data_IF_889897052299
#
_entry.id   IF_889897052299
#
_cell.length_a   1.000
_cell.length_b   1.000
_cell.length_c   1.000
_cell.angle_alpha   90.00
_cell.angle_beta   90.00
_cell.angle_gamma   90.00
#
_symmetry.space_group_name_H-M   'P 1'
#
loop_
_entity.id
_entity.type
_entity.pdbx_description
1 polymer ?
#
# COMPACT_ATOMS: atom_id res chain seq x y z
N UNK A 1 6.71 -20.99 12.63
CA UNK A 1 5.66 -19.97 11.89
C UNK A 1 4.28 -19.91 11.78
N UNK A 2 3.91 -19.15 12.70
CA UNK A 2 2.54 -20.09 12.55
C UNK A 2 1.61 -19.16 11.54
N UNK A 3 2.48 -18.44 10.79
CA UNK A 3 1.64 -17.54 9.26
C UNK A 3 1.43 -18.46 8.51
N UNK A 4 2.72 -19.07 8.40
CA UNK A 4 2.81 -20.47 7.11
C UNK A 4 2.22 -21.28 7.14
N UNK A 5 1.83 -21.48 8.76
CA UNK A 5 0.85 -22.97 9.35
C UNK A 5 -0.88 -22.60 8.71
N UNK A 6 -0.98 -21.31 8.71
CA UNK A 6 -2.41 -20.58 8.70
C UNK A 6 -2.60 -20.49 7.26
N UNK A 7 -2.07 -19.88 6.72
CA UNK A 7 -1.52 -20.04 5.10
C UNK A 7 -1.72 -21.36 4.20
N UNK A 8 -1.26 -22.03 4.58
CA UNK A 8 -0.49 -23.28 4.23
C UNK A 8 0.27 -23.59 3.62
N UNK A 9 1.22 -22.73 3.31
CA UNK A 9 2.09 -22.91 2.66
C UNK A 9 3.41 -22.57 3.40
N UNK A 10 4.67 -22.88 2.84
CA UNK A 10 6.38 -23.17 2.96
C UNK A 10 6.76 -22.32 3.19
N UNK A 11 6.41 -20.95 2.19
CA UNK A 11 7.56 -20.00 2.52
C UNK A 11 6.26 -19.13 1.49
N UNK A 12 6.53 -17.32 2.09
CA UNK A 12 5.90 -16.72 1.62
C UNK A 12 6.87 -15.24 0.67
N UNK A 13 6.19 -15.10 -0.29
CA UNK A 13 6.90 -14.04 -1.14
C UNK A 13 7.41 -12.84 -0.67
N UNK A 14 6.65 -12.20 0.00
CA UNK A 14 6.66 -11.22 1.18
C UNK A 14 6.84 -11.24 2.34
N UNK A 15 7.62 -10.62 3.52
CA UNK A 15 7.50 -11.22 4.89
C UNK A 15 7.20 -9.24 5.33
N UNK A 16 6.04 -8.70 5.37
CA UNK A 16 6.40 -6.98 6.01
C UNK A 16 6.56 -7.02 7.42
N UNK A 17 7.90 -6.10 8.11
CA UNK A 17 7.41 -5.84 9.12
C UNK A 17 6.75 -4.19 9.35
N UNK A 18 5.55 -4.70 10.21
CA UNK A 18 4.70 -3.44 10.21
C UNK A 18 5.22 -2.21 11.35
N UNK A 19 5.78 -1.59 11.07
CA UNK A 19 6.13 -0.59 12.29
C UNK A 19 5.78 0.82 11.89
N UNK A 20 4.86 1.16 12.90
CA UNK A 20 4.07 2.30 13.15
C UNK A 20 4.93 3.78 13.57
N UNK A 21 5.02 4.50 13.40
CA UNK A 21 5.99 5.60 13.31
C UNK A 21 5.98 6.38 15.32
N UNK A 22 4.99 5.65 16.02
CA UNK A 22 5.23 5.94 17.60
C UNK A 22 5.90 4.72 17.73
N UNK A 23 5.94 3.72 17.05
CA UNK A 23 6.91 2.72 17.70
C UNK A 23 8.94 2.73 17.19
N UNK A 24 8.55 3.29 16.23
CA UNK A 24 10.17 3.26 15.75
C UNK A 24 10.71 3.93 16.96
N UNK A 25 10.69 5.17 17.13
CA UNK A 25 12.30 5.83 18.23
C UNK A 25 12.24 4.83 19.58
N UNK A 26 11.11 4.23 20.14
CA UNK A 26 11.26 3.58 21.20
C UNK A 26 11.95 2.29 21.46
N UNK A 27 11.81 1.36 19.86
CA UNK A 27 12.68 0.47 19.45
C UNK A 27 13.06 0.19 18.46
N UNK A 28 13.61 1.14 18.03
CA UNK A 28 14.90 1.69 16.84
C UNK A 28 15.89 0.17 16.95
N UNK A 29 16.44 -0.24 18.38
CA UNK A 29 17.50 -1.32 18.22
C UNK A 29 17.25 -2.49 18.24
N UNK A 30 15.99 -2.53 18.44
CA UNK A 30 15.44 -3.99 18.36
C UNK A 30 14.64 -4.05 16.48
N UNK A 31 14.17 -3.20 16.23
CA UNK A 31 14.14 -3.09 14.92
C UNK A 31 14.91 -3.42 14.40
N UNK A 32 16.31 -3.03 13.96
CA UNK A 32 17.40 -2.74 13.34
C UNK A 32 18.29 -3.64 13.17
N UNK A 33 18.54 -4.08 14.59
CA UNK A 33 19.54 -4.96 15.27
C UNK A 33 18.90 -6.46 15.35
N UNK A 34 17.75 -7.01 15.57
CA UNK A 34 17.12 -7.87 15.80
C UNK A 34 16.15 -8.33 14.82
N UNK A 35 15.35 -7.47 15.07
CA UNK A 35 13.85 -7.53 13.95
C UNK A 35 14.61 -8.14 12.56
N UNK A 36 14.84 -6.98 11.89
CA UNK A 36 15.52 -7.31 10.29
C UNK A 36 16.71 -8.38 10.14
N UNK A 37 17.55 -8.49 10.99
CA UNK A 37 18.42 -9.91 11.43
C UNK A 37 17.71 -11.16 11.54
N UNK A 38 16.19 -11.43 12.09
CA UNK A 38 15.61 -12.43 12.24
C UNK A 38 14.95 -12.83 10.97
N UNK A 39 14.61 -11.30 10.04
CA UNK A 39 13.80 -11.87 8.93
C UNK A 39 14.93 -12.09 8.17
N UNK A 40 16.58 -11.73 7.72
CA UNK A 40 17.35 -12.38 7.04
C UNK A 40 17.57 -13.73 7.20
N UNK A 41 17.57 -14.07 8.63
CA UNK A 41 17.47 -15.39 8.93
C UNK A 41 16.73 -16.39 7.87
N UNK A 42 15.39 -15.55 8.24
CA UNK A 42 14.19 -16.22 7.68
C UNK A 42 13.97 -16.54 6.11
N UNK A 43 14.85 -15.85 5.31
CA UNK A 43 15.13 -15.47 4.07
C UNK A 43 16.16 -16.65 3.33
N UNK A 44 17.35 -16.57 4.76
CA UNK A 44 18.15 -17.62 4.26
C UNK A 44 18.07 -18.84 4.38
N UNK A 45 16.90 -19.51 5.35
CA UNK A 45 16.25 -20.18 4.99
C UNK A 45 15.35 -21.01 4.28
N UNK A 46 14.98 -19.97 3.43
CA UNK A 46 13.58 -20.26 2.13
C UNK A 46 12.58 -19.78 2.90
N UNK A 47 11.76 -19.35 3.84
CA UNK A 47 10.78 -19.29 4.13
C UNK A 47 10.09 -18.08 3.85
N UNK A 48 10.92 -17.09 3.36
CA UNK A 48 10.39 -15.93 2.97
C UNK A 48 11.69 -15.41 1.53
N UNK A 49 11.20 -14.83 0.55
CA UNK A 49 11.73 -14.26 -0.34
C UNK A 49 12.42 -12.85 -0.76
N UNK A 50 11.37 -11.88 0.15
CA UNK A 50 11.96 -10.36 0.05
C UNK A 50 11.51 -10.17 1.67
N UNK A 51 11.70 -8.94 1.46
CA UNK A 51 11.91 -8.04 3.38
C UNK A 51 10.94 -7.24 2.64
N UNK A 52 9.76 -6.73 3.36
CA UNK A 52 9.13 -5.55 3.15
C UNK A 52 9.00 -4.37 4.30
N UNK A 53 9.17 -3.35 4.62
CA UNK A 53 8.46 -2.58 6.09
C UNK A 53 7.53 -1.62 5.37
N UNK A 54 6.98 -1.27 6.65
CA UNK A 54 6.01 -0.20 6.29
C UNK A 54 6.46 1.07 7.30
N UNK A 55 6.78 2.16 6.69
CA UNK A 55 7.50 3.44 7.40
C UNK A 55 8.43 4.14 6.82
N UNK A 56 9.19 4.74 7.26
CA UNK A 56 10.33 5.47 6.65
C UNK A 56 12.13 5.11 7.22
N UNK A 57 11.72 3.72 7.34
CA UNK A 57 12.97 3.96 7.76
C UNK A 57 14.11 3.11 7.20
N UNK A 58 14.19 2.93 5.90
CA UNK A 58 14.95 2.50 4.95
C UNK A 58 16.43 3.06 5.44
N UNK A 59 16.84 4.20 5.33
CA UNK A 59 18.15 4.43 5.23
C UNK A 59 18.72 3.89 6.68
N UNK A 60 18.58 3.89 7.47
CA UNK A 60 18.81 3.36 8.96
C UNK A 60 19.04 1.79 9.29
N UNK A 61 19.06 1.04 7.85
CA UNK A 61 19.16 -0.44 7.58
C UNK A 61 20.14 -0.96 7.30
N UNK A 62 20.99 -2.04 8.00
CA UNK A 62 21.99 -2.61 7.42
C UNK A 62 21.42 -3.76 6.00
N UNK A 63 20.22 -4.12 7.04
CA UNK A 63 19.28 -5.42 6.10
C UNK A 63 18.95 -5.07 5.13
N UNK A 64 19.16 -5.39 3.77
CA UNK A 64 18.81 -4.96 2.37
C UNK A 64 17.29 -5.42 2.41
N UNK A 65 16.46 -3.73 2.47
CA UNK A 65 15.00 -3.81 2.40
C UNK A 65 15.18 -4.18 0.44
N UNK A 66 13.35 -4.64 0.35
CA UNK A 66 13.35 -5.21 -1.23
C UNK A 66 12.19 -3.87 -1.42
N UNK A 67 10.91 -3.82 -0.85
CA UNK A 67 9.85 -3.14 -0.50
C UNK A 67 9.50 -2.51 0.84
N UNK A 68 8.90 -1.30 0.52
CA UNK A 68 8.21 -0.33 1.08
C UNK A 68 7.11 -0.40 1.09
N UNK A 69 5.91 -0.02 2.07
CA UNK A 69 4.44 0.32 1.93
C UNK A 69 4.81 1.54 2.47
N UNK A 70 4.07 2.26 2.07
CA UNK A 70 3.38 3.90 2.30
C UNK A 70 1.84 3.71 2.50
N UNK A 71 1.35 4.23 3.38
CA UNK A 71 -0.27 4.32 4.27
C UNK A 71 -0.76 5.64 4.34
N UNK A 72 -1.72 5.60 3.14
CA UNK A 72 -2.72 7.36 3.38
C UNK A 72 -1.82 8.12 2.22
N UNK A 73 0.01 7.97 1.92
CA UNK A 73 0.08 9.26 1.59
C UNK A 73 0.38 9.55 0.32
N UNK A 74 -0.25 8.12 -0.59
CA UNK A 74 -0.18 8.66 -1.97
C UNK A 74 -1.75 8.83 -2.25
N UNK A 75 -2.47 9.38 -2.08
CA UNK A 75 -4.19 10.04 -1.99
C UNK A 75 -4.21 11.16 -2.62
N UNK A 76 -5.51 11.43 -2.74
CA UNK A 76 -6.16 12.67 -3.40
C UNK A 76 -5.57 13.83 -2.25
N UNK A 77 -5.87 13.37 -0.87
CA UNK A 77 -5.73 14.41 0.36
C UNK A 77 -4.47 14.45 1.05
N UNK A 78 -3.36 13.62 0.56
CA UNK A 78 -2.42 13.64 1.20
C UNK A 78 -1.50 12.91 -0.35
N UNK A 79 0.00 13.85 -1.06
CA UNK A 79 0.45 13.58 -2.03
C UNK A 79 1.57 13.61 -1.76
N UNK A 80 2.39 13.59 0.13
CA UNK A 80 3.57 14.07 0.22
C UNK A 80 4.45 12.39 -0.15
N UNK A 81 4.01 11.35 -1.01
CA UNK A 81 4.91 10.55 -1.80
C UNK A 81 6.25 10.72 -2.50
N UNK A 82 5.88 11.93 -2.87
CA UNK A 82 6.72 12.68 -4.28
C UNK A 82 8.42 12.24 -4.45
N UNK A 83 9.22 12.62 -3.84
CA UNK A 83 10.49 12.55 -3.48
C UNK A 83 10.75 11.44 -3.15
N UNK A 84 9.99 10.41 -2.05
CA UNK A 84 10.09 9.63 -1.31
C UNK A 84 10.06 7.90 -2.44
N UNK A 85 9.24 8.38 -3.46
CA UNK A 85 9.04 6.86 -4.32
C UNK A 85 10.67 7.01 -5.26
N UNK A 86 10.73 8.39 -5.50
CA UNK A 86 11.97 8.45 -6.54
C UNK A 86 13.35 8.02 -5.91
N UNK A 87 13.69 8.07 -4.66
CA UNK A 87 15.11 7.54 -3.63
C UNK A 87 14.86 6.20 -3.73
N UNK A 88 13.82 5.83 -3.61
CA UNK A 88 13.42 4.24 -3.20
C UNK A 88 13.60 3.84 -4.40
N UNK A 89 13.38 4.11 -5.48
CA UNK A 89 13.67 3.29 -7.15
C UNK A 89 14.92 3.51 -7.14
N UNK A 90 15.31 4.53 -6.89
CA UNK A 90 17.14 4.79 -7.16
C UNK A 90 18.09 3.90 -6.38
N UNK A 91 17.46 3.37 -5.34
CA UNK A 91 17.85 2.29 -4.09
C UNK A 91 17.55 0.77 -4.62
N UNK A 92 16.83 0.61 -5.87
CA UNK A 92 15.71 -0.67 -6.05
C UNK A 92 15.08 -1.11 -5.04
N UNK A 93 14.34 -0.23 -4.85
CA UNK A 93 12.96 -0.49 -3.57
C UNK A 93 12.12 -0.41 -4.50
N UNK A 94 11.22 -1.21 -3.97
CA UNK A 94 9.61 -1.19 -4.78
C UNK A 94 9.09 -0.60 -3.77
N UNK A 95 8.29 0.17 -4.45
CA UNK A 95 7.24 0.96 -3.33
C UNK A 95 5.61 0.70 -3.31
N UNK A 96 4.56 0.27 -2.38
CA UNK A 96 3.26 0.40 -2.60
C UNK A 96 2.76 1.16 -1.94
N UNK A 97 1.44 1.55 -2.42
CA UNK A 97 0.87 2.59 -1.60
C UNK A 97 -0.63 1.74 -0.94
N UNK A 98 -0.38 1.71 0.15
CA UNK A 98 -1.48 1.56 0.85
C UNK A 98 -2.79 2.29 0.90
N UNK A 99 -3.73 1.79 1.24
CA UNK A 99 -5.10 2.65 1.13
C UNK A 99 -5.07 4.02 1.08
N UNK A 100 -5.27 3.85 -0.47
CA UNK A 100 -5.27 4.81 -1.22
C UNK A 100 -6.31 5.54 -1.11
N UNK A 101 -7.86 5.16 -0.60
CA UNK A 101 -8.83 5.35 -0.03
C UNK A 101 -8.89 6.63 1.20
N UNK A 102 -7.60 6.92 1.80
CA UNK A 102 -7.81 7.29 2.89
C UNK A 102 -8.39 6.63 3.56
N UNK A 103 -8.34 5.46 4.14
CA UNK A 103 -8.87 4.82 5.00
C UNK A 103 -11.32 4.73 5.18
N UNK A 104 -11.15 5.34 4.08
CA UNK A 104 -12.56 5.61 3.61
C UNK A 104 -12.96 7.01 3.49
N UNK A 105 -12.09 7.88 3.71
CA UNK A 105 -12.34 9.47 3.52
C UNK A 105 -12.64 10.18 2.20
N UNK A 106 -12.01 8.99 0.96
CA UNK A 106 -12.30 8.84 -0.13
C UNK A 106 -12.86 8.07 -1.03
N UNK A 107 -14.68 8.10 0.21
CA UNK A 107 -15.62 6.92 -0.25
C UNK A 107 -16.94 7.52 0.13
N UNK A 108 -17.51 6.96 -0.89
CA UNK A 108 -19.34 7.49 -0.83
C UNK A 108 -19.83 7.78 0.64
N UNK A 109 -19.37 6.39 0.97
CA UNK A 109 -19.39 6.01 2.07
C UNK A 109 -19.27 6.43 3.66
N UNK A 110 -18.18 7.25 3.44
CA UNK A 110 -16.88 8.19 4.48
C UNK A 110 -16.23 7.38 5.43
N UNK A 111 -15.48 7.83 6.21
CA UNK A 111 -14.82 6.56 7.04
C UNK A 111 -15.74 6.19 8.27
N UNK A 112 -14.78 5.51 8.91
CA UNK A 112 -15.39 5.07 10.38
C UNK A 112 -15.28 6.24 11.04
N UNK A 113 -15.77 6.04 12.40
CA UNK A 113 -15.94 6.91 13.46
C UNK A 113 -14.60 7.02 14.28
N UNK A 114 -13.60 6.14 14.13
CA UNK A 114 -12.29 6.53 14.93
C UNK A 114 -11.19 6.80 13.95
N UNK A 115 -11.47 7.58 12.79
CA UNK A 115 -10.95 7.68 11.78
C UNK A 115 -9.72 8.69 12.82
N UNK A 116 -8.41 9.02 12.23
CA UNK A 116 -7.60 9.29 13.13
C UNK A 116 -7.48 11.02 12.32
N UNK A 117 -7.82 11.19 11.36
CA UNK A 117 -7.95 12.62 10.70
C UNK A 117 -7.98 13.69 11.35
N UNK A 118 -7.51 15.08 11.60
CA UNK A 118 -8.46 16.24 11.76
C UNK A 118 -9.95 16.27 11.28
N UNK A 119 -10.86 16.58 12.09
CA UNK A 119 -11.39 17.03 11.41
C UNK A 119 -11.95 17.90 9.86
N UNK A 120 -11.27 18.77 10.05
CA UNK A 120 -10.95 19.94 8.84
C UNK A 120 -10.61 18.78 7.87
N UNK A 121 -9.65 17.92 7.68
CA UNK A 121 -9.33 16.80 6.82
C UNK A 121 -11.21 15.96 6.30
N UNK A 122 -11.37 15.48 7.51
CA UNK A 122 -13.04 14.82 7.24
C UNK A 122 -13.64 15.65 6.64
N UNK A 123 -14.06 16.71 7.09
CA UNK A 123 -15.30 17.84 6.19
C UNK A 123 -14.41 18.42 5.07
N UNK A 124 -13.30 18.52 4.68
CA UNK A 124 -13.09 18.50 3.01
C UNK A 124 -13.14 17.51 2.04
N UNK A 125 -12.73 16.01 2.25
CA UNK A 125 -13.30 15.03 1.76
C UNK A 125 -14.50 14.49 2.01
N UNK A 126 -15.53 15.00 2.46
CA UNK A 126 -16.64 14.90 2.53
C UNK A 126 -17.35 15.60 1.68
N UNK A 127 -16.84 16.92 1.29
CA UNK A 127 -17.20 18.35 0.71
C UNK A 127 -17.09 17.90 -1.32
N UNK A 128 -15.26 17.32 -1.08
CA UNK A 128 -15.20 16.33 -2.18
C UNK A 128 -15.85 15.49 -2.42
N UNK A 129 -16.26 14.33 -1.61
CA UNK A 129 -17.39 13.69 -2.34
C UNK A 129 -18.73 14.19 -2.75
N UNK A 130 -19.57 15.01 -1.97
CA UNK A 130 -20.47 16.05 -2.43
C UNK A 130 -20.65 16.60 -3.69
N UNK A 131 -19.20 17.06 -4.14
CA UNK A 131 -18.93 17.71 -5.54
C UNK A 131 -18.85 16.88 -6.46
N UNK A 132 -18.39 15.34 -6.25
CA UNK A 132 -18.06 14.65 -7.14
C UNK A 132 -19.87 14.28 -7.60
N UNK A 133 -20.51 13.54 -6.51
CA UNK A 133 -21.59 13.52 -6.74
C UNK A 133 -22.67 14.43 -7.21
N UNK A 134 -21.99 15.54 -7.14
CA UNK A 134 -22.97 16.08 -8.01
C UNK A 134 -22.67 16.67 -9.65
N UNK A 135 -21.42 15.93 -10.10
CA UNK A 135 -21.27 15.85 -11.45
C UNK A 135 -21.33 14.40 -12.10
N UNK A 136 -21.87 13.22 -10.76
CA UNK A 136 -22.01 11.97 -11.17
C UNK A 136 -21.17 11.35 -11.09
N UNK A 137 -19.91 11.67 -10.82
CA UNK A 137 -18.78 10.76 -10.70
C UNK A 137 -18.75 10.40 -9.31
N UNK A 138 -17.93 9.25 -9.14
CA UNK A 138 -17.00 8.40 -8.09
C UNK A 138 -16.02 8.70 -7.46
N UNK A 139 -15.98 9.13 -6.22
CA UNK A 139 -14.85 9.79 -5.74
C UNK A 139 -14.11 8.70 -5.43
N UNK A 140 -14.46 7.39 -5.04
CA UNK A 140 -13.53 5.89 -4.78
C UNK A 140 -13.15 5.48 -6.06
N UNK A 141 -13.53 6.05 -7.23
CA UNK A 141 -13.21 5.98 -8.35
C UNK A 141 -12.16 6.44 -8.96
N UNK A 142 -12.10 7.95 -8.77
CA UNK A 142 -11.30 9.05 -8.63
C UNK A 142 -10.09 8.97 -8.08
N UNK A 143 -10.25 8.53 -6.85
CA UNK A 143 -8.82 8.56 -6.23
C UNK A 143 -8.13 7.15 -6.23
N UNK A 144 -8.63 6.26 -6.60
CA UNK A 144 -8.21 5.28 -6.89
C UNK A 144 -7.23 5.48 -8.61
N UNK A 145 -8.05 5.69 -9.49
CA UNK A 145 -7.05 6.08 -10.42
C UNK A 145 -5.76 7.39 -9.99
N UNK A 146 -6.22 8.02 -9.30
CA UNK A 146 -4.89 8.85 -8.51
C UNK A 146 -3.99 8.03 -8.59
N UNK A 147 -4.01 7.24 -7.46
CA UNK A 147 -3.39 6.33 -6.54
C UNK A 147 -2.38 5.73 -7.62
N UNK A 148 -3.18 5.10 -8.84
CA UNK A 148 -2.54 4.03 -10.04
C UNK A 148 -1.73 5.34 -10.65
N UNK A 149 -1.92 6.51 -11.10
CA UNK A 149 -1.18 7.27 -11.74
C UNK A 149 0.20 8.14 -11.07
N UNK A 150 0.38 7.64 -9.53
CA UNK A 150 1.67 8.43 -8.93
C UNK A 150 2.82 7.53 -9.24
N UNK A 151 3.63 8.45 -9.48
CA UNK A 151 5.08 7.53 -10.27
C UNK A 151 5.77 6.99 -9.27
N UNK A 152 6.13 6.00 -9.80
CA UNK A 152 7.24 4.80 -8.67
C UNK A 152 6.65 4.16 -7.66
N UNK A 153 5.08 4.51 -8.07
CA UNK A 153 4.12 2.73 -7.20
C UNK A 153 4.58 2.14 -7.88
N UNK A 154 4.43 0.85 -6.96
CA UNK A 154 4.47 -0.38 -8.45
C UNK A 154 3.51 -0.98 -8.06
N UNK A 155 2.35 -0.91 -6.89
CA UNK A 155 1.16 -1.27 -6.65
C UNK A 155 0.12 -0.10 -5.51
N UNK A 156 -0.75 -0.25 -5.27
CA UNK A 156 -1.72 -0.03 -4.33
C UNK A 156 -2.04 -1.70 -3.93
N UNK A 157 -2.37 -1.64 -2.58
CA UNK A 157 -3.38 -2.11 -1.76
C UNK A 157 -4.12 -1.85 -1.20
N UNK A 158 -5.93 -2.05 -2.05
CA UNK A 158 -6.84 -1.60 -1.47
C UNK A 158 -7.84 -2.90 -0.78
N UNK A 159 -8.38 -2.35 0.45
CA UNK A 159 -8.96 -2.90 1.02
C UNK A 159 -10.79 -2.97 0.76
N UNK A 160 -11.13 -3.85 0.47
CA UNK A 160 -12.69 -3.74 -0.33
C UNK A 160 -13.67 -5.23 0.51
N UNK A 161 -14.86 -4.82 0.76
CA UNK A 161 -15.81 -5.64 1.76
C UNK A 161 -16.98 -6.40 0.57
N UNK A 162 -17.14 -5.90 -0.44
CA UNK A 162 -17.95 -5.86 -1.16
C UNK A 162 -17.64 -6.65 -2.66
N UNK A 163 -18.49 -8.11 -3.54
CA UNK A 163 -17.90 -7.97 -4.97
C UNK A 163 -18.04 -7.03 -6.09
N UNK A 164 -19.41 -5.48 -5.85
CA UNK A 164 -19.26 -4.50 -6.34
C UNK A 164 -18.21 -4.09 -5.92
N UNK A 165 -17.69 -3.90 -5.41
CA UNK A 165 -16.18 -2.70 -4.92
C UNK A 165 -15.30 -3.01 -6.22
N UNK A 166 -14.88 -4.82 -5.99
CA UNK A 166 -14.36 -5.35 -6.86
C UNK A 166 -14.07 -5.18 -8.22
N UNK A 167 -15.54 -5.28 -8.70
CA UNK A 167 -15.92 -5.41 -10.28
C UNK A 167 -15.84 -3.72 -10.70
N UNK A 168 -15.84 -2.54 -9.98
CA UNK A 168 -15.73 -1.42 -10.18
C UNK A 168 -14.13 -0.61 -10.26
N UNK A 169 -13.66 -1.50 -9.62
CA UNK A 169 -11.90 -1.11 -10.02
C UNK A 169 -11.66 -1.75 -11.24
N UNK A 170 -11.93 -3.32 -11.66
CA UNK A 170 -11.52 -3.79 -13.38
C UNK A 170 -11.90 -2.82 -14.30
N UNK A 171 -13.06 -1.63 -13.93
CA UNK A 171 -13.43 -0.74 -15.10
C UNK A 171 -12.49 0.74 -14.87
N UNK A 172 -11.87 1.25 -13.70
CA UNK A 172 -11.02 2.13 -13.12
C UNK A 172 -9.30 1.81 -13.53
N UNK A 173 -8.91 0.66 -13.78
CA UNK A 173 -7.63 -0.24 -14.24
C UNK A 173 -7.63 -0.08 -16.12
N UNK A 174 -8.83 0.18 -16.81
CA UNK A 174 -9.06 -0.07 -18.18
C UNK A 174 -9.53 -1.73 -18.31
N UNK A 175 -10.18 -1.97 -19.75
CA UNK A 175 -10.70 -2.95 -20.14
C UNK A 175 -9.66 -3.82 -20.04
N UNK A 176 -9.72 -4.87 -19.19
CA UNK A 176 -8.64 -5.93 -19.05
C UNK A 176 -8.32 -7.01 -20.28
N UNK A 177 -8.48 -6.52 -21.33
CA UNK A 177 -7.99 -7.30 -22.92
C UNK A 177 -7.11 -7.22 -22.81
N UNK A 178 -6.35 -6.57 -22.37
CA UNK A 178 -4.81 -6.74 -22.45
C UNK A 178 -4.28 -7.75 -22.07
N UNK A 179 -4.62 -8.37 -21.06
CA UNK A 179 -4.28 -9.60 -20.04
C UNK A 179 -3.80 -10.80 -20.83
N UNK A 180 -5.14 -11.28 -22.15
CA UNK A 180 -5.25 -12.18 -23.00
C UNK A 180 -4.43 -12.19 -23.96
N UNK A 181 -4.05 -11.62 -24.81
CA UNK A 181 -3.06 -11.22 -25.87
C UNK A 181 -1.52 -12.03 -25.35
N UNK A 182 -0.90 -11.86 -23.92
CA UNK A 182 0.30 -12.71 -23.60
C UNK A 182 -0.04 -14.31 -23.53
N UNK A 183 -1.31 -14.32 -23.60
CA UNK A 183 -0.99 -16.02 -23.56
C UNK A 183 -1.18 -16.87 -24.93
N UNK A 184 -1.77 -16.28 -25.98
CA UNK A 184 -1.55 -16.59 -27.34
C UNK A 184 -0.37 -16.72 -27.93
N UNK A 185 0.50 -16.03 -27.80
CA UNK A 185 1.70 -16.15 -28.58
C UNK A 185 3.24 -16.78 -28.26
N UNK A 186 3.11 -17.58 -27.15
CA UNK A 186 3.96 -18.55 -26.48
C UNK A 186 3.31 -20.20 -26.44
N UNK A 187 2.62 -20.13 -27.60
CA UNK A 187 1.88 -21.67 -27.58
C UNK A 187 2.98 -22.47 -28.70
#
# INVERSE_FOLDING_TARGET
>A
MDSLKRLRLTYVDVCFVQIHDSDFEPHRTIILYETLQALEMARSSGKIRYIGLTGSLIDCSSTKIDVVMTYCHGSMNDNSVGEFTFSCQNSGIGVLNGSPLSMGLLTERGPPPWHPAPDFIKEASLAATHYCMSKNISISKLALAYAFDIPGMCSCVVGMDSIQQILMKRDADGDGAEWKKTREDNG
#
